data_IF_635670434581
#
_entry.id   IF_635670434581
#
_cell.length_a   1.000
_cell.length_b   1.000
_cell.length_c   1.000
_cell.angle_alpha   90.00
_cell.angle_beta   90.00
_cell.angle_gamma   90.00
#
_symmetry.space_group_name_H-M   'P 1'
#
loop_
_entity.id
_entity.type
_entity.pdbx_description
1 polymer ?
#
# COMPACT_ATOMS: atom_id res chain seq x y z
N UNK A 1 46.54 -4.69 -40.74
CA UNK A 1 45.40 -6.01 -40.78
C UNK A 1 44.25 -5.24 -40.45
N UNK A 2 43.52 -5.16 -41.61
CA UNK A 2 42.31 -4.00 -41.49
C UNK A 2 41.08 -5.40 -42.16
N UNK A 3 40.01 -5.56 -41.36
CA UNK A 3 38.81 -6.55 -41.57
C UNK A 3 38.20 -6.23 -43.30
N UNK A 4 37.62 -6.73 -44.50
CA UNK A 4 37.07 -6.64 -45.26
C UNK A 4 35.87 -5.88 -45.16
N UNK A 5 35.38 -5.20 -45.97
CA UNK A 5 34.02 -4.79 -46.01
C UNK A 5 33.24 -5.71 -46.51
N UNK A 6 32.03 -5.56 -45.86
CA UNK A 6 31.11 -6.72 -46.38
C UNK A 6 30.08 -6.04 -45.95
N UNK A 7 29.77 -5.85 -48.14
CA UNK A 7 28.08 -5.01 -47.60
C UNK A 7 27.02 -6.23 -47.47
N UNK A 8 25.95 -6.06 -46.49
CA UNK A 8 25.13 -6.22 -46.04
C UNK A 8 23.91 -6.72 -47.05
N UNK A 9 23.23 -7.46 -47.67
CA UNK A 9 22.71 -7.99 -48.65
C UNK A 9 21.14 -7.85 -48.19
N UNK A 10 20.27 -7.00 -48.81
CA UNK A 10 19.03 -7.05 -48.37
C UNK A 10 18.06 -8.34 -48.28
N UNK A 11 17.48 -8.06 -46.88
CA UNK A 11 16.95 -9.49 -46.73
C UNK A 11 15.16 -8.99 -47.07
N UNK A 12 14.72 -9.81 -48.40
CA UNK A 12 13.36 -9.56 -48.85
C UNK A 12 12.35 -9.70 -47.44
N UNK A 13 11.65 -8.58 -47.17
CA UNK A 13 10.75 -8.93 -46.15
C UNK A 13 9.22 -9.50 -46.96
N UNK A 14 9.57 -10.86 -46.59
CA UNK A 14 7.99 -10.98 -46.15
C UNK A 14 6.68 -10.28 -45.71
N UNK A 15 5.76 -10.47 -45.52
CA UNK A 15 4.60 -10.17 -44.69
C UNK A 15 4.42 -8.57 -43.96
N UNK A 16 4.64 -7.64 -45.58
CA UNK A 16 4.24 -6.50 -45.20
C UNK A 16 2.41 -6.30 -45.87
N UNK A 17 1.83 -7.73 -45.88
CA UNK A 17 0.48 -7.16 -45.98
C UNK A 17 -0.33 -6.94 -44.85
N UNK A 18 0.02 -6.67 -43.12
CA UNK A 18 -0.34 -6.59 -42.20
C UNK A 18 -0.89 -5.45 -42.15
N UNK A 19 -0.36 -4.45 -43.07
CA UNK A 19 -0.23 -2.91 -42.73
C UNK A 19 -0.77 -2.05 -43.97
N UNK A 20 -1.87 -0.94 -43.53
CA UNK A 20 -2.17 -0.43 -44.99
C UNK A 20 -1.18 0.63 -45.09
N UNK A 21 -1.43 0.23 -46.50
CA UNK A 21 -0.46 1.24 -47.14
C UNK A 21 -0.58 2.99 -47.12
N UNK A 22 -2.01 3.13 -47.16
CA UNK A 22 -2.50 5.05 -46.69
C UNK A 22 -2.51 5.30 -45.19
N UNK A 23 -2.87 4.20 -44.19
CA UNK A 23 -2.75 5.13 -42.42
C UNK A 23 -1.58 4.00 -41.52
N UNK A 24 -0.67 3.30 -42.39
CA UNK A 24 0.30 2.59 -41.37
C UNK A 24 -0.61 1.79 -40.78
N UNK A 25 -1.56 1.62 -40.19
CA UNK A 25 -2.42 0.79 -39.45
C UNK A 25 -2.69 -0.78 -39.89
N UNK A 26 -2.67 -1.43 -38.62
CA UNK A 26 -2.74 -3.09 -38.46
C UNK A 26 -3.98 -3.59 -38.04
N UNK A 27 -4.42 -4.65 -38.40
CA UNK A 27 -5.82 -5.06 -37.20
C UNK A 27 -5.19 -6.30 -36.94
N UNK A 28 -5.29 -5.82 -35.74
CA UNK A 28 -5.05 -6.54 -34.49
C UNK A 28 -6.14 -7.82 -34.32
N UNK A 29 -5.87 -8.92 -33.72
CA UNK A 29 -6.78 -10.20 -33.56
C UNK A 29 -7.95 -9.24 -32.38
N UNK A 30 -9.27 -9.48 -32.23
CA UNK A 30 -10.11 -9.03 -31.10
C UNK A 30 -10.11 -9.75 -29.95
N UNK A 31 -9.21 -10.72 -29.96
CA UNK A 31 -8.54 -11.90 -28.87
C UNK A 31 -7.05 -12.48 -29.42
N UNK A 32 -6.43 -11.08 -28.05
CA UNK A 32 -4.83 -11.48 -28.54
C UNK A 32 -5.29 -11.84 -26.53
N UNK A 33 -5.29 -13.08 -26.46
CA UNK A 33 -4.25 -13.49 -25.21
C UNK A 33 -3.13 -12.67 -25.09
N UNK A 34 -3.09 -12.52 -23.39
CA UNK A 34 -1.88 -12.20 -23.17
C UNK A 34 -0.66 -13.49 -23.30
N UNK A 35 0.21 -13.23 -24.18
CA UNK A 35 1.73 -14.07 -24.31
C UNK A 35 2.75 -13.76 -22.75
N UNK A 36 1.92 -14.76 -22.21
CA UNK A 36 2.86 -14.87 -20.76
C UNK A 36 4.21 -15.09 -21.22
N UNK A 37 5.37 -14.14 -21.27
CA UNK A 37 6.63 -14.38 -21.63
C UNK A 37 7.07 -15.12 -20.51
N UNK A 38 7.41 -16.60 -20.56
CA UNK A 38 8.14 -17.39 -19.42
C UNK A 38 9.17 -16.94 -19.47
N UNK A 39 9.89 -15.95 -18.75
CA UNK A 39 11.02 -15.53 -18.43
C UNK A 39 12.14 -16.80 -18.20
N UNK A 40 12.87 -17.19 -18.83
CA UNK A 40 13.60 -18.43 -18.31
C UNK A 40 14.82 -18.21 -17.37
N UNK A 41 14.27 -18.68 -16.43
CA UNK A 41 14.85 -18.74 -15.12
C UNK A 41 16.60 -19.48 -14.96
N UNK A 42 17.58 -17.89 -14.82
CA UNK A 42 18.82 -18.42 -14.39
C UNK A 42 19.22 -19.40 -13.47
N UNK A 43 19.58 -20.21 -13.49
CA UNK A 43 20.04 -20.94 -11.92
C UNK A 43 21.06 -20.45 -11.26
N UNK A 44 20.63 -20.53 -9.74
CA UNK A 44 21.36 -20.49 -8.70
C UNK A 44 20.68 -21.33 -7.51
N UNK A 45 21.46 -22.11 -7.01
CA UNK A 45 20.86 -23.04 -5.80
C UNK A 45 21.16 -22.51 -4.56
N UNK A 46 20.54 -23.38 -3.47
CA UNK A 46 19.61 -23.18 -2.46
C UNK A 46 20.05 -22.45 -1.21
N UNK A 47 19.17 -21.92 -0.08
CA UNK A 47 19.09 -22.01 1.19
C UNK A 47 17.97 -21.76 2.14
N UNK A 48 17.88 -23.36 3.04
CA UNK A 48 17.19 -23.88 3.98
C UNK A 48 16.34 -22.82 4.77
N UNK A 49 14.79 -22.50 5.08
CA UNK A 49 14.16 -22.80 6.16
C UNK A 49 12.99 -22.52 6.66
N UNK A 50 12.05 -23.36 6.18
CA UNK A 50 10.82 -22.89 6.43
C UNK A 50 10.48 -22.61 8.04
N UNK A 51 9.47 -21.14 7.71
CA UNK A 51 8.26 -20.70 8.69
C UNK A 51 6.80 -20.41 8.32
N UNK A 52 6.09 -20.84 8.43
CA UNK A 52 4.65 -20.13 8.23
C UNK A 52 4.00 -18.83 7.34
N UNK A 53 2.63 -19.48 6.58
CA UNK A 53 1.73 -18.95 6.30
C UNK A 53 1.37 -17.79 7.16
N UNK A 54 1.63 -17.00 6.75
CA UNK A 54 0.73 -15.56 6.80
C UNK A 54 -0.30 -15.73 5.19
N UNK A 55 -1.87 -15.97 5.68
CA UNK A 55 -2.17 -15.84 4.24
C UNK A 55 -2.90 -14.04 4.33
N UNK A 56 -2.07 -13.50 4.96
CA UNK A 56 -2.08 -12.01 4.57
C UNK A 56 -2.68 -11.67 3.42
N UNK A 57 -4.34 -11.55 3.39
CA UNK A 57 -4.69 -10.93 1.80
C UNK A 57 -3.98 -9.57 1.42
N UNK A 58 -2.92 -9.47 0.98
CA UNK A 58 -2.09 -8.70 0.42
C UNK A 58 -2.92 -8.11 -0.71
N UNK A 59 -4.15 -7.40 -0.86
CA UNK A 59 -4.63 -7.00 -1.93
C UNK A 59 -3.36 -6.17 -2.12
N UNK A 60 -2.66 -7.17 -3.49
CA UNK A 60 -2.13 -6.25 -4.10
C UNK A 60 -2.15 -4.83 -4.55
N UNK A 61 -1.75 -4.22 -4.21
CA UNK A 61 -1.98 -2.63 -4.54
C UNK A 61 -1.64 -1.89 -6.31
N UNK A 62 -3.12 -2.30 -6.59
CA UNK A 62 -3.13 -2.09 -8.47
C UNK A 62 -2.19 -0.77 -8.56
N UNK A 63 -0.56 -1.36 -9.29
CA UNK A 63 0.23 -0.47 -10.02
C UNK A 63 -0.37 0.92 -10.59
N UNK A 64 -0.50 2.23 -9.69
CA UNK A 64 -0.97 3.59 -10.05
C UNK A 64 -1.91 3.70 -9.08
N UNK A 65 -2.10 3.27 -8.45
CA UNK A 65 -3.16 3.57 -7.27
C UNK A 65 -2.63 4.43 -6.37
N UNK A 66 -3.68 6.10 -6.02
CA UNK A 66 -2.91 6.80 -5.44
C UNK A 66 -2.86 6.62 -3.88
N UNK A 67 -1.93 6.50 -3.36
CA UNK A 67 -1.63 6.50 -1.86
C UNK A 67 -2.72 6.77 -0.98
N UNK A 68 -3.23 6.13 -0.16
CA UNK A 68 -4.99 6.96 0.22
C UNK A 68 -4.50 7.53 1.37
N UNK A 69 -4.72 8.48 1.77
CA UNK A 69 -4.57 9.34 2.72
C UNK A 69 -4.62 9.02 4.33
N UNK A 70 -5.22 7.76 4.14
CA UNK A 70 -5.38 6.90 5.34
C UNK A 70 -3.42 5.92 5.45
N UNK A 71 -3.40 5.80 4.25
CA UNK A 71 -1.50 5.08 4.06
C UNK A 71 -0.94 6.29 4.19
N UNK A 72 -0.96 7.25 4.16
CA UNK A 72 0.15 8.29 4.16
C UNK A 72 0.26 8.84 5.85
N UNK A 73 -1.22 8.71 6.18
CA UNK A 73 -1.37 8.81 8.12
C UNK A 73 -0.33 7.42 8.59
N UNK A 74 -0.92 6.54 8.28
CA UNK A 74 -0.04 5.70 9.09
C UNK A 74 1.31 5.24 8.70
N UNK A 75 1.99 5.71 7.79
CA UNK A 75 3.34 5.90 7.41
C UNK A 75 3.92 7.12 8.08
N UNK A 76 3.51 8.71 8.55
CA UNK A 76 3.88 9.33 9.26
C UNK A 76 3.97 8.68 10.86
N UNK A 77 2.82 8.16 11.10
CA UNK A 77 2.70 8.02 12.33
C UNK A 77 4.00 6.62 12.90
N UNK A 78 4.14 5.99 11.88
CA UNK A 78 5.50 4.93 11.66
C UNK A 78 6.28 5.78 12.18
N UNK A 79 6.61 6.67 11.54
CA UNK A 79 8.22 7.46 11.29
C UNK A 79 8.01 7.99 12.62
N UNK A 80 6.87 9.27 13.30
CA UNK A 80 7.44 9.60 14.13
C UNK A 80 7.06 8.54 15.97
N UNK A 81 6.59 7.51 15.74
CA UNK A 81 6.95 6.15 16.39
C UNK A 81 8.49 5.91 16.43
N UNK A 82 9.27 5.48 15.55
CA UNK A 82 10.53 5.34 14.93
C UNK A 82 11.14 6.28 15.52
N UNK A 83 11.25 7.54 15.24
CA UNK A 83 11.93 8.86 15.85
C UNK A 83 12.00 8.83 17.16
N UNK A 84 10.92 8.57 18.05
CA UNK A 84 10.97 8.99 19.86
C UNK A 84 12.33 8.28 20.24
N UNK A 85 12.73 7.15 20.38
CA UNK A 85 13.66 6.63 20.92
C UNK A 85 15.08 7.80 21.10
N UNK A 86 15.28 7.94 19.17
CA UNK A 86 16.14 9.05 19.14
C UNK A 86 16.12 10.54 20.03
N UNK A 87 14.97 11.15 19.53
CA UNK A 87 14.17 12.23 20.49
C UNK A 87 14.97 12.30 22.04
N UNK A 88 14.39 11.14 22.81
CA UNK A 88 14.25 10.78 24.13
C UNK A 88 16.02 11.09 24.52
N UNK A 89 16.73 10.13 23.55
CA UNK A 89 18.44 9.83 24.12
C UNK A 89 19.14 11.42 23.93
N UNK A 90 18.88 11.76 22.94
CA UNK A 90 19.40 13.35 23.02
C UNK A 90 18.98 14.41 24.19
N UNK A 91 17.74 14.37 24.13
CA UNK A 91 17.44 14.86 25.75
C UNK A 91 18.27 14.91 26.73
N UNK A 92 18.21 12.85 27.12
CA UNK A 92 18.48 12.76 28.26
C UNK A 92 20.26 13.52 28.21
N UNK A 93 20.92 13.25 26.82
CA UNK A 93 22.36 13.83 26.48
C UNK A 93 22.43 15.30 27.31
N UNK A 94 21.67 16.35 26.43
CA UNK A 94 21.47 17.39 26.77
C UNK A 94 21.11 18.03 28.34
N UNK A 95 20.72 16.98 29.05
CA UNK A 95 20.38 17.31 30.65
C UNK A 95 21.83 16.94 30.99
N UNK A 96 21.89 15.50 30.53
CA UNK A 96 23.29 15.92 31.51
C UNK A 96 24.61 16.52 31.26
N UNK A 97 24.64 17.26 30.21
CA UNK A 97 25.51 18.47 29.51
C UNK A 97 25.26 19.48 29.98
N UNK A 98 23.80 19.75 30.57
CA UNK A 98 23.40 20.68 31.22
C UNK A 98 24.35 20.79 32.90
N UNK A 99 23.64 19.83 33.16
CA UNK A 99 23.93 19.02 34.74
C UNK A 99 25.91 19.59 34.60
N UNK A 100 26.72 19.14 33.77
CA UNK A 100 28.08 19.02 33.83
C UNK A 100 28.41 20.50 33.53
N UNK A 101 28.47 20.93 32.60
CA UNK A 101 28.73 22.79 32.22
C UNK A 101 28.12 23.67 32.87
N UNK A 102 26.58 23.34 32.96
CA UNK A 102 26.08 24.70 33.94
C UNK A 102 25.57 25.52 32.83
N UNK A 103 25.54 25.67 31.31
CA UNK A 103 25.09 26.50 30.67
C UNK A 103 23.71 27.32 30.36
N UNK A 104 23.94 28.38 30.39
CA UNK A 104 22.84 29.02 30.40
C UNK A 104 21.74 28.73 29.05
N UNK A 105 22.18 28.53 27.67
CA UNK A 105 22.09 28.31 26.42
C UNK A 105 21.44 27.30 26.65
N UNK A 106 21.84 25.96 26.99
CA UNK A 106 21.41 24.63 26.78
C UNK A 106 19.76 24.92 27.82
N UNK A 107 19.80 25.94 28.71
CA UNK A 107 18.64 25.99 29.30
C UNK A 107 17.24 26.53 28.50
N UNK A 108 18.12 27.77 27.63
CA UNK A 108 16.84 27.82 26.95
C UNK A 108 16.19 26.87 25.77
N UNK A 109 16.81 26.12 25.61
CA UNK A 109 16.42 24.78 24.65
C UNK A 109 15.70 23.62 25.64
N UNK A 110 16.15 23.40 26.64
CA UNK A 110 15.56 23.04 27.79
C UNK A 110 14.37 23.08 28.47
N UNK A 111 14.31 24.13 28.45
CA UNK A 111 13.93 24.84 29.33
C UNK A 111 11.89 25.44 28.55
N UNK A 112 11.79 25.72 27.51
CA UNK A 112 10.76 25.41 26.84
C UNK A 112 10.02 23.99 26.27
N UNK A 113 10.35 23.07 26.86
CA UNK A 113 10.90 21.57 25.86
C UNK A 113 10.19 20.62 26.74
N UNK A 114 10.52 20.47 27.86
CA UNK A 114 10.20 19.76 29.28
C UNK A 114 9.02 18.61 28.99
N UNK A 115 8.07 18.48 28.32
CA UNK A 115 7.27 18.06 27.61
C UNK A 115 7.42 16.57 26.90
N UNK A 116 8.52 16.00 27.02
CA UNK A 116 9.09 14.73 26.60
C UNK A 116 8.44 13.63 27.06
N UNK A 117 8.02 13.83 28.17
CA UNK A 117 7.26 12.56 28.92
C UNK A 117 5.74 12.89 28.61
N UNK A 118 5.34 13.85 28.12
CA UNK A 118 3.99 14.10 27.40
C UNK A 118 3.87 13.71 25.96
N UNK A 119 4.65 13.71 25.23
CA UNK A 119 5.34 12.95 23.67
C UNK A 119 5.15 11.54 23.95
N UNK A 120 5.58 10.87 24.76
CA UNK A 120 5.08 9.24 24.75
C UNK A 120 3.86 9.04 25.14
N UNK A 121 3.38 9.93 26.08
CA UNK A 121 1.92 9.84 26.42
C UNK A 121 0.73 9.52 25.68
N UNK A 122 0.98 10.66 24.48
CA UNK A 122 0.61 11.75 23.48
C UNK A 122 0.77 10.19 21.84
N UNK A 123 1.64 10.17 22.25
CA UNK A 123 1.81 8.71 21.40
C UNK A 123 0.96 7.66 21.59
N UNK A 124 1.53 7.19 22.63
CA UNK A 124 0.56 6.00 23.13
C UNK A 124 -1.03 6.32 22.82
N UNK A 125 -1.18 7.43 23.51
CA UNK A 125 -2.93 7.66 23.21
C UNK A 125 -3.27 7.40 21.20
N UNK A 126 -2.86 8.41 20.89
CA UNK A 126 -2.67 8.23 19.17
C UNK A 126 -2.99 6.12 18.40
N UNK A 127 -1.57 5.68 19.68
CA UNK A 127 -1.59 4.70 19.05
C UNK A 127 -3.27 3.65 19.38
N UNK A 128 -3.17 4.20 20.17
CA UNK A 128 -4.68 3.73 20.68
C UNK A 128 -6.19 3.83 20.04
N UNK A 129 -6.30 4.80 20.08
CA UNK A 129 -6.91 5.52 18.94
C UNK A 129 -7.19 5.10 17.58
N UNK A 130 -6.13 4.80 16.81
CA UNK A 130 -5.46 4.09 15.65
C UNK A 130 -6.26 2.71 15.99
N UNK A 131 -6.16 2.12 16.54
CA UNK A 131 -6.07 0.59 16.87
C UNK A 131 -7.80 0.54 17.23
N UNK A 132 -8.48 1.83 17.70
CA UNK A 132 -9.77 1.71 18.16
C UNK A 132 -10.57 2.06 16.32
N UNK A 133 -10.23 3.02 15.73
CA UNK A 133 -10.77 3.31 14.52
C UNK A 133 -10.53 1.87 13.17
N UNK A 134 -9.54 1.35 13.88
CA UNK A 134 -9.65 -0.03 12.96
C UNK A 134 -10.29 -0.69 13.22
N UNK A 135 -10.84 -1.30 14.53
CA UNK A 135 -11.40 -1.98 14.50
C UNK A 135 -13.15 -1.75 14.19
N UNK A 136 -13.28 -0.48 14.72
CA UNK A 136 -14.29 0.01 14.10
C UNK A 136 -14.93 0.10 12.34
N UNK A 137 -14.04 0.37 11.85
CA UNK A 137 -13.89 -0.01 10.25
C UNK A 137 -13.99 -1.52 9.75
N UNK A 138 -13.63 -2.48 10.88
CA UNK A 138 -13.85 -3.36 10.19
C UNK A 138 -15.15 -4.23 11.08
N UNK A 139 -15.58 -3.60 11.89
CA UNK A 139 -17.30 -3.65 12.54
C UNK A 139 -18.50 -3.41 11.23
N UNK A 140 -17.89 -1.71 10.69
CA UNK A 140 -18.29 -1.65 10.02
C UNK A 140 -18.95 -2.33 8.01
N UNK A 141 -17.52 -2.93 8.29
CA UNK A 141 -17.10 -3.56 6.94
C UNK A 141 -18.10 -4.89 7.17
N UNK A 142 -18.55 -5.62 8.14
CA UNK A 142 -18.93 -7.02 8.40
C UNK A 142 -20.52 -6.61 8.22
N UNK A 143 -20.85 -5.45 8.76
CA UNK A 143 -22.32 -5.01 9.03
C UNK A 143 -22.69 -4.65 7.63
N UNK A 144 -21.55 -4.45 6.43
CA UNK A 144 -22.64 -3.64 5.52
C UNK A 144 -22.66 -5.13 4.29
N UNK A 145 -22.14 -5.98 4.68
CA UNK A 145 -22.19 -7.46 3.68
C UNK A 145 -23.40 -8.11 3.97
N UNK A 146 -23.93 -8.03 5.26
CA UNK A 146 -24.75 -8.90 5.78
C UNK A 146 -26.25 -8.27 4.99
N UNK A 147 -26.49 -6.48 4.65
CA UNK A 147 -27.82 -6.00 4.43
C UNK A 147 -28.16 -6.24 2.93
N UNK A 148 -27.15 -6.82 1.93
CA UNK A 148 -27.42 -7.59 0.71
C UNK A 148 -28.07 -8.58 0.20
N UNK A 149 -28.17 -9.29 1.26
CA UNK A 149 -29.01 -10.49 1.03
C UNK A 149 -30.30 -11.02 1.74
N UNK A 150 -31.17 -10.11 2.10
CA UNK A 150 -32.31 -9.67 2.60
C UNK A 150 -33.55 -9.33 1.73
N UNK A 151 -33.24 -9.23 0.56
CA UNK A 151 -35.22 -8.65 0.16
C UNK A 151 -35.58 -9.88 0.07
N UNK A 152 -36.03 -10.50 0.77
CA UNK A 152 -36.95 -12.04 0.85
C UNK A 152 -38.33 -10.89 0.68
N UNK A 153 -38.92 -11.01 -0.65
CA UNK A 153 -39.52 -10.88 -1.19
C UNK A 153 -40.89 -11.19 -0.05
N UNK A 154 -41.37 -10.24 0.85
CA UNK A 154 -42.65 -10.02 1.79
C UNK A 154 -44.09 -10.02 0.88
N UNK A 155 -44.38 -11.72 0.34
CA UNK A 155 -45.38 -11.34 -0.71
C UNK A 155 -46.53 -11.61 0.38
N UNK A 156 -46.64 -11.05 1.33
CA UNK A 156 -47.35 -11.92 2.53
C UNK A 156 -47.81 -10.12 3.32
N UNK A 157 -47.35 -9.39 2.89
CA UNK A 157 -47.95 -8.08 3.50
C UNK A 157 -49.06 -7.68 3.14
N UNK A 158 -49.48 -7.62 1.45
CA UNK A 158 -50.22 -7.15 1.14
C UNK A 158 -51.24 -8.26 0.89
N UNK A 159 -51.56 -9.44 1.08
CA UNK A 159 -52.24 -10.94 1.09
C UNK A 159 -53.42 -10.62 2.44
N UNK A 160 -52.81 -9.86 3.61
CA UNK A 160 -53.24 -9.57 4.50
C UNK A 160 -53.77 -8.56 4.69
N UNK A 161 -53.62 -7.56 3.97
CA UNK A 161 -55.02 -6.37 3.84
C UNK A 161 -56.02 -6.63 3.28
N UNK A 162 -55.64 -7.49 1.70
CA UNK A 162 -56.63 -8.11 1.13
C UNK A 162 -57.53 -8.62 1.62
N UNK A 163 -57.12 -9.47 2.95
CA UNK A 163 -57.92 -10.40 3.65
C UNK A 163 -59.19 -9.43 4.15
N UNK A 164 -58.74 -8.24 4.79
CA UNK A 164 -59.14 -7.30 5.41
C UNK A 164 -60.81 -6.58 4.80
N UNK A 165 -61.17 -7.08 3.61
CA UNK A 165 -61.81 -6.15 2.48
C UNK A 165 -62.81 -7.20 1.97
N UNK A 166 -62.72 -8.44 2.82
CA UNK A 166 -63.21 -9.44 2.17
C UNK A 166 -64.54 -9.83 3.60
#
# INVERSE_FOLDING_TARGET
FQPPDATPKKARRSHLGSYSPVTGTCQMSPFSSPSSHRAQGGRSAPAQDGNEQSSSKSGLSRRGQPQTEHDVFLQLHSQVRNSLPRILELRANLTSLKALEGSRELENILGVSHSSCVLSAELQKSQELVSQAEKLQLLKANHGEVSARGHIQDARSAAFLTSLLD
#
